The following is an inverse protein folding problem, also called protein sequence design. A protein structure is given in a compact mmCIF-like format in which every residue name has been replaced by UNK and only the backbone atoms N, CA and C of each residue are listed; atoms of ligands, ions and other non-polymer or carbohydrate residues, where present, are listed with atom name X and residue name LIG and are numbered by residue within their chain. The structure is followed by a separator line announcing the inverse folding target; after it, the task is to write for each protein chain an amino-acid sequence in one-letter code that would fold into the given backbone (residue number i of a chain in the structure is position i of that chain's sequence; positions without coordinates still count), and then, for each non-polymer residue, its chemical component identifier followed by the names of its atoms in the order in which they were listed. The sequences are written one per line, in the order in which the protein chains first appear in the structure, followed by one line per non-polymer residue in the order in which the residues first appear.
data_IF_623315991433
#
_entry.id   IF_623315991433
#
_cell.length_a   1.000
_cell.length_b   1.000
_cell.length_c   1.000
_cell.angle_alpha   90.00
_cell.angle_beta   90.00
_cell.angle_gamma   90.00
#
_symmetry.space_group_name_H-M   'P 1'
#
loop_
_entity.id
_entity.type
_entity.pdbx_description
1 polymer ?
#
# COMPACT_ATOMS: atom_id res chain seq x y z
N UNK A 1 68.68 35.76 -0.01
CA UNK A 1 67.42 36.34 -0.22
C UNK A 1 66.35 34.89 -0.48
N UNK A 2 65.70 33.90 -0.32
CA UNK A 2 65.21 32.74 -0.43
C UNK A 2 63.77 33.01 -0.60
N UNK A 3 62.87 33.27 -1.77
CA UNK A 3 61.37 33.09 -1.90
C UNK A 3 60.54 32.06 -1.29
N UNK A 4 59.81 31.89 -0.37
CA UNK A 4 58.45 31.36 -0.06
C UNK A 4 57.25 31.30 -0.71
N UNK A 5 56.59 30.61 -1.31
CA UNK A 5 55.37 30.66 -2.00
C UNK A 5 54.53 30.46 -1.58
N UNK A 6 53.67 31.43 -1.37
CA UNK A 6 52.68 31.02 -1.09
C UNK A 6 51.69 29.31 -1.15
N UNK A 7 51.21 28.69 -0.30
CA UNK A 7 50.44 27.58 0.09
C UNK A 7 49.20 27.82 -0.38
N UNK A 8 48.16 27.56 -1.29
CA UNK A 8 46.66 28.06 -1.63
C UNK A 8 46.40 26.78 -1.28
N UNK A 9 45.61 27.62 0.18
CA UNK A 9 44.63 26.67 0.51
C UNK A 9 42.86 26.32 0.33
N UNK A 10 42.86 26.12 -1.16
CA UNK A 10 41.67 26.27 -1.97
C UNK A 10 40.95 24.41 -1.65
N UNK A 11 39.59 24.49 -0.90
CA UNK A 11 39.05 23.58 -0.96
C UNK A 11 38.96 22.59 0.09
N UNK A 12 38.93 23.01 1.24
CA UNK A 12 38.01 22.00 2.32
C UNK A 12 36.40 22.96 3.07
N UNK A 13 36.50 23.90 2.53
CA UNK A 13 34.66 24.61 3.30
C UNK A 13 33.66 24.12 2.59
N UNK A 14 33.55 23.83 0.87
CA UNK A 14 32.41 23.84 -0.13
C UNK A 14 31.47 22.57 0.07
N UNK A 15 32.32 21.84 -0.28
CA UNK A 15 31.37 20.21 0.40
C UNK A 15 30.91 19.76 1.20
N UNK A 16 31.74 20.77 2.53
CA UNK A 16 31.54 19.93 4.00
C UNK A 16 29.67 20.60 4.52
N UNK A 17 29.82 21.78 4.15
CA UNK A 17 28.55 22.72 4.52
C UNK A 17 27.66 22.24 3.07
N UNK A 18 27.47 21.69 1.97
CA UNK A 18 26.36 21.85 1.15
C UNK A 18 26.15 19.87 1.49
N UNK A 19 27.10 19.47 2.41
CA UNK A 19 26.67 18.41 2.68
C UNK A 19 25.86 17.92 4.31
N UNK A 20 26.56 19.19 4.84
CA UNK A 20 25.16 19.26 6.29
C UNK A 20 23.86 20.14 5.75
N UNK A 21 23.86 20.82 4.86
CA UNK A 21 22.60 21.50 4.28
C UNK A 21 21.67 20.50 4.12
N UNK A 22 22.29 19.84 3.25
CA UNK A 22 21.17 18.84 2.63
C UNK A 22 21.05 17.24 3.44
N UNK A 23 21.70 16.98 4.22
CA UNK A 23 20.94 16.06 5.70
C UNK A 23 19.79 16.21 5.42
N UNK A 24 19.47 17.19 6.57
CA UNK A 24 17.99 17.23 6.63
C UNK A 24 16.80 17.34 5.94
N UNK A 25 16.95 18.08 4.87
CA UNK A 25 16.06 17.89 3.81
C UNK A 25 15.67 16.91 3.32
N UNK A 26 17.27 15.47 3.35
CA UNK A 26 16.85 14.09 2.97
C UNK A 26 15.93 13.46 3.78
N UNK A 27 16.51 13.82 5.23
CA UNK A 27 15.61 13.11 6.39
C UNK A 27 14.52 13.13 6.34
N UNK A 28 13.83 14.90 6.23
CA UNK A 28 12.67 15.04 6.37
C UNK A 28 11.96 14.38 4.95
N UNK A 29 12.37 14.10 3.95
CA UNK A 29 11.87 13.27 2.78
C UNK A 29 11.79 12.20 2.88
N UNK A 30 12.69 11.56 3.67
CA UNK A 30 12.19 9.67 4.30
C UNK A 30 11.67 9.66 5.57
N UNK A 31 11.24 10.80 5.96
CA UNK A 31 10.18 10.52 7.60
C UNK A 31 8.90 10.78 6.41
N UNK A 32 7.94 11.13 5.60
CA UNK A 32 7.21 11.25 5.32
C UNK A 32 6.40 10.01 4.56
N UNK A 33 7.10 8.71 4.60
CA UNK A 33 6.50 7.80 3.94
C UNK A 33 5.94 6.82 5.07
N UNK A 34 5.34 7.35 6.31
CA UNK A 34 4.84 6.70 7.00
C UNK A 34 3.62 7.63 7.96
N UNK A 35 2.28 7.61 6.98
CA UNK A 35 1.39 7.97 7.45
C UNK A 35 0.67 6.93 8.12
N UNK A 36 1.04 7.98 9.56
CA UNK A 36 -0.27 7.17 10.65
C UNK A 36 -1.41 6.72 10.58
N UNK A 37 -1.87 6.11 9.15
CA UNK A 37 -3.38 5.75 9.70
C UNK A 37 -3.88 6.47 10.77
N UNK A 38 -4.80 7.49 10.66
CA UNK A 38 -5.47 7.93 11.98
C UNK A 38 -5.97 6.19 12.41
N UNK A 39 -6.16 5.71 13.54
CA UNK A 39 -6.89 4.62 13.91
C UNK A 39 -8.53 4.82 13.71
N UNK A 40 -8.77 4.21 12.59
CA UNK A 40 -9.84 4.10 12.04
C UNK A 40 -10.89 3.70 13.23
N UNK A 41 -11.77 5.27 13.76
CA UNK A 41 -12.31 4.39 15.00
C UNK A 41 -13.64 4.35 15.00
N UNK A 42 -13.80 2.92 14.13
CA UNK A 42 -14.79 1.90 13.68
C UNK A 42 -14.74 1.18 12.50
N UNK A 43 -13.60 -0.21 13.48
CA UNK A 43 -13.36 -1.07 12.69
C UNK A 43 -14.69 -1.91 12.26
N UNK A 44 -15.43 -1.34 11.10
CA UNK A 44 -17.16 -1.37 10.72
C UNK A 44 -17.19 -2.86 11.21
N UNK A 45 -17.89 -2.78 12.15
CA UNK A 45 -18.42 -4.46 12.62
C UNK A 45 -18.70 -5.12 11.77
N UNK A 46 -17.62 -6.13 11.80
CA UNK A 46 -17.68 -7.20 10.65
C UNK A 46 -18.93 -8.09 10.89
N UNK A 47 -20.33 -8.19 9.59
CA UNK A 47 -21.51 -8.40 9.54
C UNK A 47 -20.75 -10.12 8.92
N UNK A 48 -21.73 -10.33 8.88
CA UNK A 48 -21.49 -11.80 8.58
C UNK A 48 -22.00 -11.38 6.59
N UNK A 49 -21.26 -12.16 6.37
CA UNK A 49 -20.93 -11.69 4.53
C UNK A 49 -21.48 -13.19 4.30
N UNK A 50 -22.48 -12.94 3.62
CA UNK A 50 -23.06 -14.31 2.56
C UNK A 50 -22.39 -14.48 1.52
N UNK A 51 -21.79 -15.81 1.62
CA UNK A 51 -21.02 -16.52 0.79
C UNK A 51 -21.36 -17.80 0.11
N UNK A 52 -21.35 -17.79 -1.27
CA UNK A 52 -21.90 -18.46 -2.40
C UNK A 52 -21.08 -19.49 -3.25
N UNK A 53 -20.68 -20.30 -3.04
CA UNK A 53 -19.72 -21.05 -3.79
C UNK A 53 -20.32 -21.59 -4.99
N UNK A 54 -19.25 -21.74 -5.66
CA UNK A 54 -19.56 -23.02 -6.51
C UNK A 54 -19.17 -24.50 -5.93
N UNK A 55 -18.88 -25.97 -6.14
CA UNK A 55 -18.52 -26.80 -6.31
C UNK A 55 -17.22 -26.71 -6.48
N UNK A 56 -16.02 -27.07 -5.26
CA UNK A 56 -15.22 -27.10 -5.31
C UNK A 56 -14.49 -27.95 -6.82
N UNK A 57 -13.52 -27.34 -7.33
CA UNK A 57 -12.28 -27.81 -7.93
C UNK A 57 -11.29 -27.96 -7.30
N UNK A 58 -10.82 -28.95 -6.64
CA UNK A 58 -9.42 -29.32 -6.10
C UNK A 58 -9.73 -28.33 -5.08
N UNK A 59 -8.48 -27.54 -4.64
CA UNK A 59 -8.51 -26.88 -3.31
C UNK A 59 -9.03 -25.87 -3.64
N UNK A 60 -9.50 -25.48 -4.79
CA UNK A 60 -10.15 -23.98 -5.09
C UNK A 60 -11.57 -23.76 -5.58
N UNK A 61 -12.55 -22.83 -4.86
CA UNK A 61 -13.54 -22.41 -5.18
C UNK A 61 -13.54 -21.10 -5.68
N UNK A 62 -14.99 -20.72 -6.60
CA UNK A 62 -15.29 -19.85 -7.26
C UNK A 62 -15.94 -19.42 -6.24
N UNK A 63 -16.23 -17.87 -5.93
CA UNK A 63 -17.43 -17.62 -4.73
C UNK A 63 -17.56 -16.34 -5.00
N UNK A 64 -19.58 -15.89 -5.11
CA UNK A 64 -19.32 -14.64 -4.96
C UNK A 64 -20.01 -14.80 -3.64
N UNK A 65 -19.25 -12.88 -2.92
CA UNK A 65 -19.22 -12.66 -1.83
C UNK A 65 -20.28 -11.09 -1.82
N UNK A 66 -21.67 -11.37 -1.18
CA UNK A 66 -22.37 -9.97 -0.82
C UNK A 66 -21.50 -8.98 0.19
N UNK A 67 -21.44 -7.85 -0.17
CA UNK A 67 -20.82 -6.84 0.49
C UNK A 67 -21.79 -6.21 1.41
N UNK A 68 -21.30 -5.82 2.51
CA UNK A 68 -22.79 -4.69 3.41
C UNK A 68 -23.18 -3.69 2.84
N UNK A 69 -23.00 -3.42 1.95
CA UNK A 69 -23.52 -2.09 0.75
C UNK A 69 -24.29 -2.92 -0.18
N UNK A 70 -24.59 -4.03 -0.45
CA UNK A 70 -25.27 -4.80 -0.92
C UNK A 70 -24.34 -4.79 -2.32
N UNK A 71 -23.23 -4.56 -3.10
CA UNK A 71 -22.25 -4.84 -3.61
C UNK A 71 -21.55 -6.72 -3.56
N UNK A 72 -21.28 -7.18 -4.65
CA UNK A 72 -21.34 -8.14 -4.97
C UNK A 72 -19.98 -8.54 -5.54
N UNK A 73 -18.96 -9.47 -5.21
CA UNK A 73 -17.39 -9.25 -5.95
C UNK A 73 -17.39 -10.45 -6.05
N UNK A 74 -16.71 -10.82 -7.16
CA UNK A 74 -16.28 -12.27 -7.69
C UNK A 74 -15.00 -13.30 -6.90
N UNK A 75 -14.74 -14.15 -5.80
CA UNK A 75 -13.71 -14.07 -5.34
C UNK A 75 -13.07 -15.51 -5.37
N UNK A 76 -11.87 -16.12 -5.91
CA UNK A 76 -11.32 -17.39 -5.70
C UNK A 76 -10.56 -17.34 -4.23
N UNK A 77 -11.29 -18.71 -3.78
CA UNK A 77 -11.26 -19.22 -2.36
C UNK A 77 -9.95 -20.41 -2.38
N UNK A 78 -8.88 -20.37 -1.70
CA UNK A 78 -8.49 -21.17 -1.67
C UNK A 78 -8.36 -22.06 -0.40
N UNK A 79 -8.86 -23.72 -0.32
CA UNK A 79 -8.75 -24.42 0.72
C UNK A 79 -7.95 -25.24 0.86
N UNK A 80 -6.97 -25.41 2.50
CA UNK A 80 -6.32 -26.84 2.34
C UNK A 80 -7.12 -27.08 3.72
N UNK A 81 -6.72 -28.32 4.07
CA UNK A 81 -6.93 -29.68 5.05
C UNK A 81 -8.63 -28.92 5.12
N UNK A 82 -9.98 -28.86 4.32
CA UNK A 82 -11.05 -28.31 4.79
C UNK A 82 -10.97 -27.01 5.46
N UNK A 83 -9.72 -25.91 5.71
CA UNK A 83 -9.87 -24.83 5.75
C UNK A 83 -9.49 -23.70 4.71
N UNK A 84 -10.22 -22.64 5.05
CA UNK A 84 -10.19 -21.45 3.93
C UNK A 84 -8.32 -21.26 4.73
N UNK A 85 -7.18 -20.95 3.42
CA UNK A 85 -6.23 -20.41 3.71
C UNK A 85 -5.53 -19.14 2.71
N UNK A 86 -6.75 -19.10 1.68
CA UNK A 86 -6.56 -17.74 0.87
C UNK A 86 -7.75 -17.27 -0.35
N UNK A 87 -7.82 -16.05 -0.26
CA UNK A 87 -8.83 -15.03 -0.64
C UNK A 87 -8.53 -14.23 -1.93
N UNK A 88 -8.53 -14.31 -2.98
CA UNK A 88 -8.81 -13.34 -4.11
C UNK A 88 -10.03 -13.05 -4.44
N UNK A 89 -10.12 -11.59 -4.76
CA UNK A 89 -10.92 -11.07 -5.34
C UNK A 89 -10.83 -10.06 -6.55
N UNK A 90 -12.02 -10.05 -7.28
CA UNK A 90 -11.98 -9.02 -8.36
C UNK A 90 -13.06 -7.65 -8.20
N UNK A 91 -11.76 -6.84 -8.29
CA UNK A 91 -12.69 -5.83 -7.56
C UNK A 91 -12.72 -4.59 -8.67
N UNK A 92 -12.36 -5.09 -9.59
CA UNK A 92 -12.66 -4.40 -11.20
C UNK A 92 -14.22 -4.34 -11.79
N UNK A 93 -14.69 -5.47 -11.48
CA UNK A 93 -16.38 -5.43 -12.02
C UNK A 93 -16.90 -5.75 -10.43
N UNK A 94 -16.79 -4.86 -9.61
CA UNK A 94 -17.55 -5.17 -8.58
C UNK A 94 -18.91 -4.93 -8.76
N UNK A 95 -19.94 -5.28 -8.54
CA UNK A 95 -21.36 -5.49 -8.75
C UNK A 95 -21.70 -3.92 -8.40
N UNK A 96 -22.28 -2.91 -8.84
CA UNK A 96 -22.43 -1.53 -9.74
C UNK A 96 -21.47 0.05 -9.36
N UNK A 97 -20.58 -0.71 -9.85
CA UNK A 97 -19.15 0.21 -10.05
C UNK A 97 -19.59 0.31 -10.89
N UNK A 98 -19.94 -0.21 -12.39
CA UNK A 98 -19.92 0.16 -13.67
C UNK A 98 -21.36 0.99 -14.51
N UNK A 99 -21.87 1.12 -13.04
CA UNK A 99 -23.12 2.41 -13.10
C UNK A 99 -22.53 4.20 -13.55
N UNK A 100 -22.59 3.96 -14.85
CA UNK A 100 -22.14 5.59 -15.38
C UNK A 100 -23.60 6.31 -14.31
N UNK A 101 -23.30 7.36 -13.96
CA UNK A 101 -23.65 8.08 -13.18
C UNK A 101 -24.93 8.71 -13.77
N UNK A 102 -26.23 8.74 -14.01
CA UNK A 102 -27.64 9.03 -14.85
C UNK A 102 -27.71 10.69 -15.20
N UNK A 103 -26.99 10.83 -15.92
CA UNK A 103 -26.90 12.09 -16.30
C UNK A 103 -27.88 13.25 -15.96
#
# INVERSE_FOLDING_TARGET
MRKRKPFTLAGIGVPAITLFLLTPVFLLALAGCGSASEPSTTAHAVRSIDWRCSDMYDDFSECVVTLTDTRQVDCIVYSTNGKQAGLSCDWDHVSGADKEPAR
#
